data_IF_157883909856
#
_entry.id   IF_157883909856
#
_cell.length_a   1.000
_cell.length_b   1.000
_cell.length_c   1.000
_cell.angle_alpha   90.00
_cell.angle_beta   90.00
_cell.angle_gamma   90.00
#
_symmetry.space_group_name_H-M   'P 1'
#
loop_
_entity.id
_entity.type
_entity.pdbx_description
1 polymer ?
#
# COMPACT_ATOMS: atom_id res chain seq x y z
N UNK A 1 -78.26 53.29 15.07
CA UNK A 1 -77.61 52.48 15.70
C UNK A 1 -76.33 53.67 14.77
N UNK A 2 -75.36 53.68 15.23
CA UNK A 2 -74.03 54.47 14.84
C UNK A 2 -73.86 55.58 14.50
N UNK A 3 -72.93 56.17 14.90
CA UNK A 3 -72.47 58.04 14.75
C UNK A 3 -71.27 58.20 13.75
N UNK A 4 -71.24 59.41 13.63
CA UNK A 4 -69.77 60.19 13.69
C UNK A 4 -70.27 60.81 12.28
N UNK A 5 -69.91 62.06 11.59
CA UNK A 5 -69.48 63.19 11.48
C UNK A 5 -67.78 63.52 10.78
N UNK A 6 -67.34 64.23 9.63
CA UNK A 6 -67.23 65.17 9.35
C UNK A 6 -65.50 64.74 8.74
N UNK A 7 -65.34 64.96 7.70
CA UNK A 7 -63.98 65.96 6.81
C UNK A 7 -62.72 65.34 6.67
N UNK A 8 -62.30 65.89 5.47
CA UNK A 8 -61.18 66.62 4.75
C UNK A 8 -59.62 65.95 4.81
N UNK A 9 -59.27 65.03 3.98
CA UNK A 9 -57.59 65.70 3.50
C UNK A 9 -56.67 65.92 4.52
N UNK A 10 -55.63 65.58 4.39
CA UNK A 10 -54.03 66.36 3.89
C UNK A 10 -53.19 65.42 3.85
N UNK A 11 -52.33 65.57 2.15
CA UNK A 11 -51.33 64.50 1.83
C UNK A 11 -50.02 65.45 2.65
N UNK A 12 -49.70 64.13 3.61
CA UNK A 12 -47.84 64.31 3.60
C UNK A 12 -46.81 63.66 2.94
N UNK A 13 -46.46 63.71 1.66
CA UNK A 13 -44.75 63.15 0.98
C UNK A 13 -44.21 63.66 2.20
N UNK A 14 -43.52 62.17 2.48
CA UNK A 14 -42.02 62.60 3.42
C UNK A 14 -41.16 61.06 3.16
N UNK A 15 -40.49 61.46 2.40
CA UNK A 15 -38.85 60.95 2.31
C UNK A 15 -38.56 59.59 2.02
N UNK A 16 -38.03 59.86 0.51
CA UNK A 16 -37.10 58.69 0.54
C UNK A 16 -36.03 58.42 1.52
N UNK A 17 -36.12 56.80 2.15
CA UNK A 17 -35.48 56.41 2.98
C UNK A 17 -34.51 54.96 2.04
N UNK A 18 -33.86 55.80 1.13
CA UNK A 18 -32.94 54.35 0.47
C UNK A 18 -32.46 53.61 2.16
N UNK A 19 -33.20 52.51 1.89
CA UNK A 19 -32.38 51.41 2.99
C UNK A 19 -31.46 51.14 2.34
N UNK A 20 -30.01 51.14 2.23
CA UNK A 20 -29.12 50.55 2.20
C UNK A 20 -28.86 49.26 3.43
N UNK A 21 -29.31 48.64 2.42
CA UNK A 21 -29.62 47.44 3.46
C UNK A 21 -28.12 47.05 3.08
N UNK A 22 -27.61 47.20 4.61
CA UNK A 22 -26.23 46.92 4.77
C UNK A 22 -25.84 45.19 4.17
N UNK A 23 -24.88 45.49 3.07
CA UNK A 23 -24.36 43.90 2.34
C UNK A 23 -24.31 43.05 3.77
N UNK A 24 -25.23 42.22 3.77
CA UNK A 24 -24.55 41.03 4.67
C UNK A 24 -22.78 41.45 4.65
N UNK A 25 -22.58 41.08 5.80
CA UNK A 25 -21.03 40.98 5.99
C UNK A 25 -20.91 39.31 5.94
N UNK A 26 -20.54 38.62 4.54
CA UNK A 26 -20.35 37.23 4.42
C UNK A 26 -19.16 37.01 5.23
N UNK A 27 -18.95 36.75 6.74
CA UNK A 27 -18.09 36.73 7.11
C UNK A 27 -17.69 35.09 7.48
N UNK A 28 -17.14 35.05 6.64
CA UNK A 28 -16.54 33.82 6.07
C UNK A 28 -15.03 33.46 6.80
N UNK A 29 -15.19 32.77 7.56
CA UNK A 29 -13.78 32.08 8.19
C UNK A 29 -13.25 31.04 7.39
N UNK A 30 -12.06 31.17 6.75
CA UNK A 30 -10.88 30.03 6.27
C UNK A 30 -10.75 29.34 7.25
N UNK A 31 -11.58 28.67 7.11
CA UNK A 31 -10.81 27.03 7.79
C UNK A 31 -10.15 26.65 6.63
N UNK A 32 -8.45 26.55 7.10
CA UNK A 32 -7.26 25.64 6.18
C UNK A 32 -7.13 24.89 6.86
N UNK A 33 -6.68 23.24 6.73
CA UNK A 33 -5.97 22.19 7.55
C UNK A 33 -5.28 21.14 6.36
N UNK A 34 -4.60 20.64 6.77
CA UNK A 34 -4.04 19.54 5.91
C UNK A 34 -4.64 18.18 6.97
N UNK A 35 -4.60 17.44 5.94
CA UNK A 35 -5.23 15.57 6.04
C UNK A 35 -3.79 14.57 6.13
N UNK A 36 -3.39 14.17 7.07
CA UNK A 36 -2.23 13.53 6.61
C UNK A 36 -2.24 11.84 6.64
N UNK A 37 -1.60 11.56 5.23
CA UNK A 37 -1.91 10.74 4.82
C UNK A 37 -0.68 9.90 5.19
N UNK A 38 -1.02 8.22 5.76
CA UNK A 38 0.51 7.94 6.28
C UNK A 38 0.61 6.19 5.98
N UNK A 39 1.17 5.53 5.32
CA UNK A 39 1.30 4.15 5.48
C UNK A 39 2.88 3.75 5.73
N UNK A 40 2.96 2.54 6.83
CA UNK A 40 3.65 1.89 7.37
C UNK A 40 3.94 0.60 7.12
N UNK A 41 5.27 0.40 6.38
CA UNK A 41 5.26 -1.30 6.46
C UNK A 41 6.80 -1.68 7.18
N UNK A 42 6.53 -2.62 7.85
CA UNK A 42 7.07 -3.68 8.72
C UNK A 42 7.24 -5.32 8.46
N UNK A 43 8.79 -5.73 8.42
CA UNK A 43 9.16 -7.29 7.99
C UNK A 43 9.61 -7.98 8.97
N UNK A 44 8.79 -8.92 9.19
CA UNK A 44 9.60 -10.55 10.44
C UNK A 44 10.48 -11.10 9.57
N UNK A 45 11.62 -11.62 9.68
CA UNK A 45 11.95 -12.80 8.98
C UNK A 45 10.88 -14.18 9.38
N UNK A 46 10.88 -15.30 8.57
CA UNK A 46 10.06 -16.11 9.17
C UNK A 46 11.51 -17.09 9.78
N UNK A 47 11.11 -17.88 10.69
CA UNK A 47 12.00 -18.30 11.31
C UNK A 47 12.69 -19.72 10.58
N UNK A 48 13.79 -19.83 10.20
CA UNK A 48 14.40 -20.85 9.80
C UNK A 48 14.61 -20.48 8.34
N UNK A 49 14.33 -18.89 8.02
CA UNK A 49 14.38 -18.40 6.22
C UNK A 49 16.05 -18.08 6.09
N UNK A 50 16.55 -18.15 6.85
CA UNK A 50 18.36 -17.94 7.06
C UNK A 50 19.29 -19.49 6.81
N UNK A 51 18.00 -20.39 6.31
CA UNK A 51 18.74 -21.73 6.41
C UNK A 51 18.04 -22.10 5.03
N UNK A 52 17.79 -21.90 4.04
CA UNK A 52 17.09 -22.42 2.71
C UNK A 52 17.92 -23.43 2.15
N UNK A 53 17.27 -24.39 2.02
CA UNK A 53 17.81 -25.82 1.54
C UNK A 53 18.16 -26.10 0.15
N UNK A 54 19.55 -25.97 0.04
CA UNK A 54 19.86 -26.16 -1.56
C UNK A 54 20.01 -27.24 -2.01
N UNK A 55 19.83 -28.68 -1.49
CA UNK A 55 19.46 -29.70 -1.21
C UNK A 55 20.87 -30.98 -1.38
N UNK A 56 21.94 -30.35 -1.55
CA UNK A 56 23.40 -30.60 -1.43
C UNK A 56 24.06 -31.10 -2.96
N UNK A 57 25.29 -31.23 -2.72
CA UNK A 57 25.82 -31.78 -3.45
C UNK A 57 25.16 -32.75 -4.61
N UNK A 58 25.05 -32.51 -6.03
CA UNK A 58 24.49 -33.66 -7.22
C UNK A 58 23.32 -33.82 -7.27
N UNK A 59 22.35 -33.14 -6.80
CA UNK A 59 21.59 -32.49 -7.16
C UNK A 59 20.53 -31.51 -7.36
N UNK A 60 20.31 -31.60 -8.45
CA UNK A 60 19.57 -30.06 -8.87
C UNK A 60 17.55 -30.23 -8.65
N UNK A 61 17.11 -29.20 -7.87
CA UNK A 61 15.84 -29.34 -7.54
C UNK A 61 15.17 -28.12 -8.12
N UNK A 62 14.62 -27.68 -8.92
CA UNK A 62 13.69 -26.98 -9.53
C UNK A 62 12.75 -26.52 -8.35
N UNK A 63 12.28 -24.77 -8.57
CA UNK A 63 10.75 -25.24 -8.49
C UNK A 63 10.44 -24.70 -6.31
N UNK A 64 11.96 -24.83 -6.04
CA UNK A 64 12.15 -24.77 -4.43
C UNK A 64 11.10 -23.26 -3.92
N UNK A 65 10.02 -23.18 -3.29
CA UNK A 65 8.97 -22.46 -2.13
C UNK A 65 9.27 -22.16 -0.92
N UNK A 66 9.58 -21.43 -0.49
CA UNK A 66 10.14 -20.83 0.67
C UNK A 66 9.61 -19.23 1.14
N UNK A 67 8.79 -19.46 2.41
CA UNK A 67 8.43 -18.42 3.15
C UNK A 67 9.69 -17.39 3.84
N UNK A 68 9.85 -16.81 3.21
CA UNK A 68 10.95 -15.64 4.09
C UNK A 68 10.49 -14.66 4.97
N UNK A 69 9.38 -13.98 4.97
CA UNK A 69 8.75 -13.04 5.87
C UNK A 69 7.37 -12.93 5.87
N UNK A 70 7.01 -12.28 7.04
CA UNK A 70 5.73 -12.06 7.89
C UNK A 70 5.94 -10.23 7.16
N UNK A 71 5.01 -9.88 6.48
CA UNK A 71 4.77 -8.33 6.12
C UNK A 71 3.75 -7.94 6.86
N UNK A 72 3.37 -6.86 7.97
CA UNK A 72 2.61 -5.61 7.97
C UNK A 72 2.33 -4.60 7.76
N UNK A 73 1.48 -4.80 7.13
CA UNK A 73 1.04 -3.53 6.38
C UNK A 73 0.00 -2.36 7.08
N UNK A 74 0.60 -1.36 7.40
CA UNK A 74 -0.79 -0.17 8.07
C UNK A 74 -0.86 0.89 7.33
N UNK A 75 -2.32 1.35 7.07
CA UNK A 75 -2.70 2.36 6.22
C UNK A 75 -3.95 3.27 7.13
N UNK A 76 -3.68 4.89 6.79
CA UNK A 76 -5.11 5.69 6.80
C UNK A 76 -5.64 5.74 6.04
N UNK A 77 -5.16 5.49 4.55
CA UNK A 77 -6.07 5.77 3.23
C UNK A 77 -6.98 5.25 3.00
N UNK A 78 -8.36 5.35 3.20
CA UNK A 78 -10.03 5.25 2.61
C UNK A 78 -10.14 4.10 1.53
N UNK A 79 -9.08 5.42 0.38
CA UNK A 79 -9.12 4.30 -0.93
C UNK A 79 -8.61 3.11 -0.95
N UNK A 80 -7.59 2.80 -0.36
CA UNK A 80 -6.97 1.76 -0.28
C UNK A 80 -5.01 2.09 -0.98
N UNK A 81 -4.56 0.96 -0.96
CA UNK A 81 -2.90 1.06 -1.25
C UNK A 81 -2.53 -0.16 -1.44
N UNK A 82 -1.32 0.16 -2.49
CA UNK A 82 -1.16 -1.24 -2.92
C UNK A 82 0.58 -1.46 -2.98
N UNK A 83 0.67 -2.82 -2.75
CA UNK A 83 2.00 -2.87 -1.95
C UNK A 83 2.37 -3.84 -2.85
N UNK A 84 3.96 -3.73 -3.24
CA UNK A 84 4.73 -4.53 -4.45
C UNK A 84 6.09 -4.87 -3.61
N UNK A 85 6.12 -6.08 -4.18
CA UNK A 85 7.80 -6.82 -3.68
C UNK A 85 8.78 -6.55 -4.72
N UNK A 86 9.61 -6.48 -4.55
CA UNK A 86 10.73 -6.84 -5.99
C UNK A 86 11.79 -7.22 -5.17
N UNK A 87 12.32 -8.62 -6.14
CA UNK A 87 13.80 -9.16 -5.83
C UNK A 87 14.63 -8.31 -7.00
N UNK A 88 15.79 -8.03 -5.99
CA UNK A 88 16.91 -7.44 -6.62
C UNK A 88 17.47 -8.85 -7.24
N UNK A 89 18.51 -8.68 -8.32
CA UNK A 89 18.90 -9.44 -9.40
C UNK A 89 19.22 -11.08 -8.75
N UNK A 90 19.53 -10.95 -8.21
CA UNK A 90 20.00 -12.56 -7.29
C UNK A 90 20.63 -12.36 -6.33
N UNK A 91 20.35 -13.85 -5.34
CA UNK A 91 20.71 -14.49 -4.21
C UNK A 91 22.72 -14.47 -4.77
N UNK A 92 23.28 -13.51 -3.99
CA UNK A 92 25.13 -13.19 -4.21
C UNK A 92 25.66 -13.97 -2.58
N UNK A 93 26.69 -14.91 -2.83
CA UNK A 93 27.29 -15.66 -1.98
C UNK A 93 28.20 -16.74 -2.35
N UNK A 94 28.92 -17.31 -1.46
CA UNK A 94 30.30 -18.33 -1.87
C UNK A 94 31.39 -17.54 -1.94
N UNK A 95 32.51 -18.35 -2.16
CA UNK A 95 33.90 -17.84 -2.22
C UNK A 95 34.16 -17.38 -3.56
N UNK A 96 33.19 -17.22 -4.27
CA UNK A 96 33.27 -17.28 -5.70
C UNK A 96 32.32 -16.12 -6.21
N UNK A 97 31.62 -15.14 -5.51
CA UNK A 97 30.23 -14.36 -6.18
C UNK A 97 29.19 -15.53 -7.04
N UNK A 98 29.07 -16.65 -6.60
CA UNK A 98 27.83 -17.12 -7.39
C UNK A 98 26.83 -16.54 -6.85
N UNK A 99 25.95 -16.41 -8.07
CA UNK A 99 24.12 -16.07 -7.89
C UNK A 99 23.59 -17.12 -7.87
N UNK A 100 22.28 -17.16 -7.36
CA UNK A 100 21.29 -17.81 -7.27
C UNK A 100 20.08 -16.99 -7.80
N UNK A 101 19.29 -16.88 -9.16
CA UNK A 101 18.22 -16.10 -9.02
C UNK A 101 16.93 -16.56 -8.34
N UNK A 102 15.64 -15.84 -8.16
CA UNK A 102 14.76 -16.12 -7.50
C UNK A 102 13.70 -15.24 -7.44
N UNK A 103 12.82 -15.43 -7.60
CA UNK A 103 11.42 -15.07 -7.47
C UNK A 103 10.65 -14.45 -5.98
N UNK A 104 10.00 -13.32 -6.28
CA UNK A 104 9.24 -13.40 -4.93
C UNK A 104 7.55 -13.22 -5.31
N UNK A 105 6.86 -14.04 -3.98
CA UNK A 105 5.45 -13.23 -4.14
C UNK A 105 4.82 -13.15 -2.97
N UNK A 106 3.94 -12.24 -2.81
CA UNK A 106 3.05 -12.13 -1.81
C UNK A 106 1.49 -13.14 -1.76
N UNK A 107 1.41 -13.28 -0.65
CA UNK A 107 0.16 -14.17 -0.19
C UNK A 107 -0.45 -13.56 0.71
N UNK A 108 -1.82 -14.12 1.29
CA UNK A 108 -2.79 -13.50 2.23
C UNK A 108 -1.84 -14.26 3.70
N UNK A 109 -1.94 -13.78 4.93
CA UNK A 109 -1.72 -13.88 5.87
C UNK A 109 -1.85 -15.32 6.12
N UNK A 110 -1.06 -16.10 6.62
CA UNK A 110 -1.31 -17.19 7.12
C UNK A 110 -2.25 -18.44 5.90
N UNK A 111 -1.97 -17.97 4.66
CA UNK A 111 -2.56 -18.58 3.52
C UNK A 111 -1.91 -19.71 3.16
N UNK A 112 -2.78 -20.88 2.13
CA UNK A 112 -1.70 -21.90 1.60
C UNK A 112 -0.78 -21.33 0.75
N UNK A 113 0.33 -22.02 1.25
CA UNK A 113 1.85 -21.58 0.26
C UNK A 113 1.66 -21.52 -1.11
N UNK A 114 1.93 -20.69 -2.39
CA UNK A 114 2.01 -20.47 -3.66
C UNK A 114 2.22 -21.95 -4.04
N UNK A 115 1.59 -22.61 -4.96
CA UNK A 115 2.32 -23.75 -6.39
C UNK A 115 4.00 -23.09 -7.09
N UNK A 116 4.38 -23.37 -7.03
CA UNK A 116 5.63 -23.12 -8.05
C UNK A 116 4.86 -22.32 -9.29
N UNK A 117 4.10 -23.12 -9.88
CA UNK A 117 3.27 -22.55 -11.27
C UNK A 117 2.83 -21.15 -11.23
N UNK A 118 2.98 -20.74 -9.88
CA UNK A 118 2.03 -19.67 -9.37
C UNK A 118 3.14 -18.03 -9.53
N UNK A 119 4.78 -18.42 -9.48
CA UNK A 119 5.78 -17.65 -9.79
C UNK A 119 6.16 -17.64 -11.36
N UNK A 120 6.38 -16.46 -12.25
CA UNK A 120 6.81 -16.38 -13.48
C UNK A 120 7.22 -17.95 -13.77
N UNK A 121 6.87 -18.35 -14.96
CA UNK A 121 7.53 -19.10 -15.69
C UNK A 121 8.55 -18.46 -16.92
N UNK A 122 9.06 -17.32 -16.86
CA UNK A 122 9.51 -16.51 -18.13
C UNK A 122 10.77 -15.61 -17.80
N UNK A 123 10.70 -15.75 -16.11
CA UNK A 123 11.93 -15.34 -16.13
C UNK A 123 12.18 -15.00 -14.05
N UNK A 124 13.15 -15.78 -13.41
CA UNK A 124 13.92 -15.46 -12.56
C UNK A 124 13.53 -14.53 -11.59
N UNK A 125 13.28 -13.34 -12.13
CA UNK A 125 13.33 -11.87 -11.79
C UNK A 125 12.38 -10.74 -11.84
N UNK A 126 11.10 -11.81 -12.14
CA UNK A 126 10.35 -11.21 -12.87
C UNK A 126 9.17 -11.52 -11.42
N UNK A 127 9.03 -9.99 -10.89
CA UNK A 127 8.19 -9.79 -9.36
C UNK A 127 6.21 -10.60 -9.91
N UNK A 128 5.83 -11.41 -9.31
CA UNK A 128 4.52 -11.85 -9.55
C UNK A 128 3.18 -11.47 -8.87
N UNK A 129 3.72 -10.29 -8.27
CA UNK A 129 2.27 -10.08 -7.52
C UNK A 129 2.35 -8.73 -7.38
N UNK A 130 1.16 -8.01 -7.40
CA UNK A 130 1.51 -6.58 -7.08
C UNK A 130 0.04 -6.86 -6.49
N UNK A 131 -0.20 -6.57 -5.26
CA UNK A 131 -1.60 -6.55 -4.22
C UNK A 131 -2.16 -5.49 -3.96
N UNK A 132 -3.44 -5.58 -4.57
CA UNK A 132 -4.39 -4.35 -4.11
C UNK A 132 -4.73 -4.49 -2.08
N UNK A 133 -4.65 -3.69 -1.43
CA UNK A 133 -5.49 -3.56 -0.54
C UNK A 133 -6.31 -1.93 -0.08
N UNK A 134 -7.25 -2.68 -0.10
CA UNK A 134 -8.85 -1.59 0.65
C UNK A 134 -8.48 -1.45 1.64
N UNK A 135 -8.51 -0.24 2.20
CA UNK A 135 -8.66 0.45 3.64
C UNK A 135 -8.66 -0.98 4.78
N UNK A 136 -7.27 -1.13 5.23
CA UNK A 136 -7.38 -1.68 6.59
C UNK A 136 -6.20 -2.96 7.34
N UNK A 137 -5.69 -2.99 8.26
CA UNK A 137 -4.39 -3.85 8.09
C UNK A 137 -4.22 -4.74 7.48
N UNK A 138 -2.92 -4.95 6.69
CA UNK A 138 -3.28 -6.80 6.15
C UNK A 138 -1.53 -6.70 6.63
N UNK A 139 -2.14 -8.35 6.98
CA UNK A 139 -0.54 -9.17 7.09
C UNK A 139 -0.82 -10.16 5.82
N UNK A 140 0.59 -9.95 5.46
CA UNK A 140 0.91 -10.87 4.38
C UNK A 140 2.14 -11.66 4.36
N UNK A 141 2.46 -12.75 3.83
CA UNK A 141 3.13 -13.45 3.73
C UNK A 141 4.24 -13.38 2.84
N UNK A 142 5.44 -13.25 2.60
CA UNK A 142 6.00 -13.21 1.63
C UNK A 142 6.95 -14.29 1.22
N UNK A 143 6.99 -15.14 -0.20
CA UNK A 143 7.79 -16.39 -0.38
C UNK A 143 8.46 -15.98 -1.37
N UNK A 144 9.82 -16.48 -1.45
CA UNK A 144 10.46 -16.67 -2.72
C UNK A 144 10.08 -18.23 -3.38
N UNK A 145 10.43 -18.46 -4.36
CA UNK A 145 10.80 -19.25 -5.18
C UNK A 145 12.14 -19.74 -5.99
N UNK A 146 12.89 -20.74 -5.66
CA UNK A 146 14.21 -20.63 -6.80
C UNK A 146 14.61 -22.15 -7.27
N UNK A 147 15.62 -22.03 -8.26
CA UNK A 147 15.56 -23.24 -8.70
C UNK A 147 17.35 -23.55 -8.07
N UNK A 148 17.50 -24.30 -7.36
CA UNK A 148 18.81 -25.18 -6.52
C UNK A 148 19.30 -25.79 -7.64
N UNK A 149 20.71 -25.46 -7.86
CA UNK A 149 21.36 -26.09 -8.90
C UNK A 149 22.31 -27.07 -8.06
N UNK A 150 22.66 -28.35 -8.67
CA UNK A 150 23.34 -29.13 -9.04
C UNK A 150 24.64 -29.38 -7.77
N UNK A 151 25.72 -27.95 -8.24
CA UNK A 151 26.65 -27.62 -7.24
C UNK A 151 26.79 -26.22 -6.97
N UNK A 152 26.10 -26.09 -5.72
CA UNK A 152 26.14 -24.40 -5.34
C UNK A 152 26.80 -25.32 -4.09
N UNK A 153 28.28 -24.01 -3.65
CA UNK A 153 28.73 -24.67 -2.36
C UNK A 153 27.80 -23.84 -1.32
N UNK A 154 27.96 -24.44 -0.02
CA UNK A 154 27.20 -24.21 1.19
C UNK A 154 27.73 -23.17 2.16
N UNK A 155 27.55 -21.85 1.49
CA UNK A 155 28.04 -20.49 2.10
C UNK A 155 26.35 -19.77 2.58
N UNK A 156 26.96 -18.52 2.74
CA UNK A 156 25.80 -17.17 2.91
C UNK A 156 25.55 -16.98 1.87
N UNK A 157 24.24 -16.72 1.09
CA UNK A 157 23.73 -16.01 0.18
C UNK A 157 22.89 -15.48 0.43
N UNK A 158 23.45 -13.55 0.13
CA UNK A 158 22.31 -12.78 0.57
C UNK A 158 21.78 -11.97 -0.44
N UNK A 159 20.71 -11.24 -0.48
CA UNK A 159 20.15 -10.55 -1.59
C UNK A 159 19.26 -9.16 -0.72
N UNK A 160 19.01 -8.14 -1.63
CA UNK A 160 17.42 -7.35 -0.82
C UNK A 160 16.33 -7.69 -1.69
N UNK A 161 15.17 -7.92 -0.67
CA UNK A 161 13.73 -7.26 -1.53
C UNK A 161 13.41 -6.45 -1.30
N UNK A 162 12.95 -5.14 -2.11
CA UNK A 162 12.45 -4.36 -1.97
C UNK A 162 11.33 -4.24 -1.99
N UNK A 163 10.44 -3.14 -0.67
CA UNK A 163 8.84 -3.51 -1.08
C UNK A 163 8.61 -1.77 -0.56
N UNK A 164 7.41 -1.68 -1.84
CA UNK A 164 7.08 0.05 -1.92
C UNK A 164 5.76 0.02 -1.41
N UNK A 165 4.83 0.97 -0.87
CA UNK A 165 3.78 1.45 -1.16
C UNK A 165 3.15 2.32 -1.99
N UNK A 166 1.96 2.30 -2.48
CA UNK A 166 1.67 2.99 -3.43
C UNK A 166 0.43 3.43 -3.01
N UNK A 167 -0.18 5.10 -2.66
CA UNK A 167 -1.66 5.04 -1.82
C UNK A 167 -2.54 5.61 -3.17
N UNK A 168 -3.61 5.17 -3.33
CA UNK A 168 -4.72 5.27 -4.15
C UNK A 168 -5.08 6.87 -4.14
N UNK A 169 -5.05 7.53 -5.24
CA UNK A 169 -5.96 8.61 -5.31
C UNK A 169 -6.96 8.99 -5.82
#
# INVERSE_FOLDING_TARGET
>A
MTMRRFALTTSLVAGTLAFSGAAAFADTINLGGTVSNYSTISSTATAGAGSLNLYGEGTATADVVVKVADIALTSNNTEGVELKAEADSALTGGTNGVTLAYQVKLVDDNATAPAAGAFSTTSDTVNVDNTDFSSNAANQDLYIEYDGPEYLDPDTYSSTITMTVESYL
#
